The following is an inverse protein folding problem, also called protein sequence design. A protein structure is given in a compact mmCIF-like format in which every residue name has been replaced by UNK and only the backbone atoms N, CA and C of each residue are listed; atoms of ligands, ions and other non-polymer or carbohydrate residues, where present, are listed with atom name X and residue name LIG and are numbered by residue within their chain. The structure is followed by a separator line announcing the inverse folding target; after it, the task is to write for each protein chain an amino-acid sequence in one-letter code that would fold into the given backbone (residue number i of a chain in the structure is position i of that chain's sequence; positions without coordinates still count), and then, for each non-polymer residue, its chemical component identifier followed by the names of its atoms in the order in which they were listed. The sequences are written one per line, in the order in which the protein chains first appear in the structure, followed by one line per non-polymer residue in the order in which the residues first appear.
data_IF_208510559872
#
_entry.id   IF_208510559872
#
_cell.length_a   1.000
_cell.length_b   1.000
_cell.length_c   1.000
_cell.angle_alpha   90.00
_cell.angle_beta   90.00
_cell.angle_gamma   90.00
#
_symmetry.space_group_name_H-M   'P 1'
#
loop_
_entity.id
_entity.type
_entity.pdbx_description
1 polymer ?
#
# COMPACT_ATOMS: atom_id res chain seq x y z
N UNK A 1 35.75 -2.28 22.83
CA UNK A 1 34.26 -2.10 23.29
C UNK A 1 32.97 -1.69 22.23
N UNK A 2 32.68 -3.01 21.60
CA UNK A 2 32.07 -2.29 20.37
C UNK A 2 30.59 -1.44 20.84
N UNK A 3 30.15 -0.60 21.01
CA UNK A 3 29.28 0.29 21.12
C UNK A 3 27.97 -0.31 20.30
N UNK A 4 27.31 -1.01 20.88
CA UNK A 4 26.11 -1.62 20.90
C UNK A 4 24.95 -0.10 20.02
N UNK A 5 24.67 -0.09 19.31
CA UNK A 5 24.15 0.71 18.27
C UNK A 5 23.00 -0.05 18.48
N UNK A 6 21.83 1.30 18.88
CA UNK A 6 20.66 1.20 19.37
C UNK A 6 19.71 0.99 18.06
N UNK A 7 19.55 -0.12 17.70
CA UNK A 7 18.29 -0.17 16.62
C UNK A 7 17.25 -0.08 16.88
N UNK A 8 17.08 1.45 16.35
CA UNK A 8 15.47 2.03 16.61
C UNK A 8 14.42 0.80 15.95
N UNK A 9 13.83 0.27 17.05
CA UNK A 9 12.71 -0.18 16.42
C UNK A 9 11.48 0.50 15.93
N UNK A 10 12.04 1.55 14.90
CA UNK A 10 11.10 2.26 14.10
C UNK A 10 10.38 1.19 13.59
N UNK A 11 9.12 1.81 12.54
CA UNK A 11 7.99 0.69 12.22
C UNK A 11 9.34 1.01 10.58
N UNK A 12 9.39 -0.42 10.42
CA UNK A 12 9.81 -1.25 9.55
C UNK A 12 10.22 -0.80 8.02
N UNK A 13 10.77 -0.46 7.12
CA UNK A 13 10.53 0.20 5.75
C UNK A 13 9.22 -0.57 5.45
N UNK A 14 9.31 -1.68 5.27
CA UNK A 14 8.04 -2.54 4.51
C UNK A 14 6.84 -1.83 5.51
N UNK A 15 6.25 -1.85 6.54
CA UNK A 15 5.25 -1.21 7.51
C UNK A 15 4.94 0.04 7.18
N UNK A 16 6.27 0.95 6.50
CA UNK A 16 6.09 2.55 5.94
C UNK A 16 5.81 2.05 5.14
N UNK A 17 5.91 1.59 4.04
CA UNK A 17 5.92 1.23 2.72
C UNK A 17 4.48 0.86 2.60
N UNK A 18 3.73 0.33 3.28
CA UNK A 18 2.58 -0.71 2.98
C UNK A 18 1.81 0.02 3.65
N UNK A 19 1.25 1.28 4.67
CA UNK A 19 0.53 2.36 4.87
C UNK A 19 0.57 3.33 4.05
N UNK A 20 1.64 3.84 2.90
CA UNK A 20 1.56 4.86 2.27
C UNK A 20 1.15 4.66 1.00
N UNK A 21 1.64 3.20 0.29
CA UNK A 21 0.38 2.75 -0.86
C UNK A 21 -0.47 2.47 -0.82
N UNK A 22 -0.94 2.16 0.42
CA UNK A 22 -2.38 1.42 1.03
C UNK A 22 -3.57 2.88 1.02
N UNK A 23 -2.95 4.16 0.94
CA UNK A 23 -3.87 5.15 1.16
C UNK A 23 -3.79 5.86 -0.26
N UNK A 24 -2.27 5.60 -1.18
CA UNK A 24 -2.26 6.05 -2.54
C UNK A 24 -3.19 5.22 -3.25
N UNK A 25 -3.56 3.64 -3.13
CA UNK A 25 -4.19 3.17 -4.22
C UNK A 25 -5.94 3.00 -3.65
N UNK A 26 -6.31 3.51 -2.10
CA UNK A 26 -7.40 3.74 -1.93
C UNK A 26 -7.70 5.36 -2.43
N UNK A 27 -7.28 6.36 -2.73
CA UNK A 27 -7.42 7.55 -3.52
C UNK A 27 -7.17 7.27 -4.76
N UNK A 28 -6.69 6.62 -5.32
CA UNK A 28 -6.58 6.28 -6.49
C UNK A 28 -7.90 5.47 -7.01
N UNK A 29 -7.66 4.30 -7.06
CA UNK A 29 -9.48 3.42 -6.98
C UNK A 29 -10.81 3.75 -6.72
N UNK A 30 -10.69 4.49 -5.52
CA UNK A 30 -12.19 5.78 -4.95
C UNK A 30 -12.08 6.19 -5.88
N UNK A 31 -11.26 7.47 -6.66
CA UNK A 31 -11.21 8.36 -7.26
C UNK A 31 -12.08 7.80 -8.57
N UNK A 32 -11.82 7.11 -8.86
CA UNK A 32 -11.79 6.10 -10.65
C UNK A 32 -13.37 5.81 -10.36
N UNK A 33 -13.82 4.83 -9.01
CA UNK A 33 -15.26 4.64 -9.00
C UNK A 33 -16.19 6.02 -8.65
N UNK A 34 -15.54 7.09 -8.39
CA UNK A 34 -16.33 8.69 -8.53
C UNK A 34 -16.77 8.63 -9.97
N UNK A 35 -15.55 8.40 -11.16
CA UNK A 35 -15.57 8.80 -12.62
C UNK A 35 -16.52 7.78 -13.37
N UNK A 36 -16.81 6.46 -13.14
CA UNK A 36 -16.88 5.51 -13.00
C UNK A 36 -18.55 5.85 -13.40
N UNK A 37 -19.23 6.24 -12.60
CA UNK A 37 -20.29 6.31 -11.69
C UNK A 37 -20.91 7.75 -12.77
N UNK A 38 -20.12 8.80 -13.60
CA UNK A 38 -20.51 9.81 -14.18
C UNK A 38 -20.08 9.15 -15.73
N UNK A 39 -20.46 7.58 -15.68
CA UNK A 39 -19.97 7.23 -17.15
C UNK A 39 -21.36 6.96 -17.65
N UNK A 40 -21.79 6.67 -18.67
CA UNK A 40 -23.01 6.34 -19.27
C UNK A 40 -23.04 4.40 -19.24
N UNK A 41 -24.08 4.21 -17.75
CA UNK A 41 -23.99 2.85 -17.84
C UNK A 41 -25.45 2.86 -17.73
N UNK A 42 -25.12 1.66 -18.44
CA UNK A 42 -27.14 0.94 -18.72
C UNK A 42 -27.51 0.59 -17.54
N UNK A 43 -28.92 1.40 -18.01
CA UNK A 43 -29.86 1.87 -16.78
C UNK A 43 -30.22 0.49 -15.67
N UNK A 44 -29.94 -0.83 -16.29
CA UNK A 44 -29.75 -1.70 -15.73
C UNK A 44 -29.04 -1.97 -14.08
N UNK A 45 -27.83 -1.53 -14.56
CA UNK A 45 -26.71 -1.44 -13.22
C UNK A 45 -26.53 -0.18 -12.31
N UNK A 46 -27.31 -0.93 -11.64
CA UNK A 46 -27.44 0.12 -10.61
C UNK A 46 -25.96 0.26 -9.89
N UNK A 47 -25.30 1.82 -10.03
CA UNK A 47 -24.10 1.26 -9.58
C UNK A 47 -23.72 1.18 -7.62
N UNK A 48 -23.69 0.03 -8.24
CA UNK A 48 -23.35 -0.29 -6.31
C UNK A 48 -22.48 -0.09 -5.71
N UNK A 49 -21.31 0.31 -6.70
CA UNK A 49 -19.78 0.87 -7.09
C UNK A 49 -19.92 2.12 -6.16
N UNK A 50 -19.57 2.72 -5.16
CA UNK A 50 -19.86 4.24 -4.87
C UNK A 50 -17.77 4.30 -4.29
N UNK A 51 -17.57 5.35 -4.15
CA UNK A 51 -16.10 6.07 -3.67
C UNK A 51 -15.69 4.80 -2.46
N UNK A 52 -16.58 4.16 -1.71
CA UNK A 52 -16.22 3.65 -0.22
C UNK A 52 -15.80 2.10 -0.74
N UNK A 53 -16.28 1.55 -1.98
CA UNK A 53 -15.74 0.15 -2.24
C UNK A 53 -14.40 0.62 -2.43
N UNK A 54 -14.10 1.48 -3.51
CA UNK A 54 -13.10 1.69 -4.54
C UNK A 54 -11.87 2.05 -3.72
N UNK A 55 -11.97 2.92 -2.54
CA UNK A 55 -11.55 3.03 -1.64
C UNK A 55 -10.73 1.58 -1.12
N UNK A 56 -11.79 1.39 -0.51
CA UNK A 56 -11.80 -0.12 0.75
C UNK A 56 -10.40 -0.78 -0.11
N UNK A 57 -11.01 -1.47 -1.54
CA UNK A 57 -10.18 -2.02 -2.38
C UNK A 57 -8.94 -1.69 -3.25
N UNK A 58 -8.72 -0.44 -3.15
CA UNK A 58 -7.66 0.25 -3.61
C UNK A 58 -6.38 0.25 -1.89
N UNK A 59 -7.06 0.30 -0.92
CA UNK A 59 -6.48 0.30 0.17
C UNK A 59 -5.91 -0.92 0.37
N UNK A 60 -6.66 -2.04 0.44
CA UNK A 60 -6.15 -3.45 0.53
C UNK A 60 -5.03 -4.23 -0.75
N UNK A 61 -5.36 -3.67 -2.02
CA UNK A 61 -4.28 -3.54 -3.03
C UNK A 61 -3.28 -3.02 -2.89
N UNK A 62 -3.47 -1.59 -2.58
CA UNK A 62 -2.02 -0.55 -2.49
C UNK A 62 -1.08 -0.78 -0.81
N UNK A 63 -1.81 -1.59 0.28
CA UNK A 63 -1.03 -1.65 0.95
C UNK A 63 -0.33 -3.39 0.45
N UNK A 64 -0.99 -4.31 -0.15
CA UNK A 64 0.07 -5.86 -0.29
C UNK A 64 0.90 -5.17 -1.56
N UNK A 65 0.96 -3.87 -2.07
CA UNK A 65 1.78 -3.90 -3.02
C UNK A 65 2.60 -3.15 -2.12
N UNK A 66 2.66 -2.11 -1.32
CA UNK A 66 3.46 -1.43 -0.79
C UNK A 66 4.18 -2.25 0.48
N UNK A 67 3.43 -3.75 0.70
CA UNK A 67 4.51 -4.44 1.71
C UNK A 67 5.66 -5.31 0.65
N UNK A 68 4.92 -5.56 -0.35
CA UNK A 68 5.98 -6.37 -1.00
C UNK A 68 7.20 -5.72 -1.91
N UNK A 69 6.85 -4.23 -2.27
CA UNK A 69 8.23 -3.27 -2.60
C UNK A 69 9.05 -2.49 -1.16
N UNK A 70 8.61 -2.47 -0.18
CA UNK A 70 9.29 -2.23 0.71
C UNK A 70 9.78 -3.09 1.23
N UNK A 71 9.19 -4.81 0.85
CA UNK A 71 10.21 -5.55 1.62
C UNK A 71 11.64 -5.98 0.49
N UNK A 72 11.37 -5.96 -0.78
CA UNK A 72 12.00 -6.01 -1.71
C UNK A 72 13.21 -4.54 -2.08
N UNK A 73 12.85 -3.70 -1.52
CA UNK A 73 13.65 -2.42 -1.10
C UNK A 73 14.51 -2.23 0.07
N UNK A 74 13.59 -3.18 1.16
CA UNK A 74 14.95 -3.27 2.26
C UNK A 74 15.92 -4.23 2.38
N UNK A 75 16.69 -2.95 1.92
CA UNK A 75 18.27 -3.76 2.01
C UNK A 75 18.74 -4.40 3.73
N UNK A 76 18.48 -4.60 4.23
CA UNK A 76 18.62 -4.88 6.08
C UNK A 76 18.08 -6.19 6.21
N UNK A 77 17.51 -6.93 4.82
CA UNK A 77 17.73 -8.21 5.26
C UNK A 77 18.33 -9.01 4.17
N UNK A 78 19.09 -8.19 3.81
CA UNK A 78 20.11 -8.67 2.88
C UNK A 78 22.04 -8.88 3.94
N UNK A 79 21.92 -7.58 4.53
CA UNK A 79 23.14 -7.52 5.52
C UNK A 79 23.49 -7.94 7.17
N UNK A 80 22.33 -9.28 6.95
CA UNK A 80 22.91 -10.24 8.09
C UNK A 80 24.06 -11.21 7.00
N UNK A 81 23.71 -11.18 6.14
CA UNK A 81 24.75 -12.24 4.97
C UNK A 81 26.26 -11.88 4.97
N UNK A 82 26.59 -10.26 4.44
CA UNK A 82 28.23 -10.17 4.94
C UNK A 82 28.80 -10.32 6.11
N UNK A 83 28.35 -10.63 6.67
CA UNK A 83 28.95 -10.31 7.77
C UNK A 83 29.83 -11.90 8.64
N UNK A 84 30.40 -13.07 7.61
CA UNK A 84 30.65 -13.96 7.48
C UNK A 84 32.24 -13.99 6.59
#
# INVERSE_FOLDING_TARGET
MATKEKVNKGVGLPSAAMVVMGFAGAIVSGLSFIIIRYWPLPVSIVPVYGFKIGALWGLVVGAAFGLVLGFLTDDSHFQDSDAA
#
